data_IF_929615907472
#
_entry.id   IF_929615907472
#
_cell.length_a   1.000
_cell.length_b   1.000
_cell.length_c   1.000
_cell.angle_alpha   90.00
_cell.angle_beta   90.00
_cell.angle_gamma   90.00
#
_symmetry.space_group_name_H-M   'P 1'
#
loop_
_entity.id
_entity.type
_entity.pdbx_description
1 polymer ?
#
# COMPACT_ATOMS: atom_id res chain seq x y z
N UNK A 1 23.66 -21.36 -35.91
CA UNK A 1 22.92 -20.26 -35.25
C UNK A 1 21.65 -20.96 -34.66
N UNK A 2 20.98 -21.26 -33.59
CA UNK A 2 19.65 -22.16 -33.49
C UNK A 2 19.05 -20.66 -33.33
N UNK A 3 17.86 -21.22 -34.64
CA UNK A 3 16.72 -20.46 -34.69
C UNK A 3 15.72 -20.64 -33.88
N UNK A 4 15.81 -21.13 -32.50
CA UNK A 4 14.58 -21.54 -31.92
C UNK A 4 14.34 -20.17 -31.01
N UNK A 5 13.09 -18.85 -31.38
CA UNK A 5 13.43 -18.18 -30.69
C UNK A 5 11.82 -18.45 -29.64
N UNK A 6 11.95 -18.94 -29.18
CA UNK A 6 11.22 -19.43 -27.63
C UNK A 6 9.91 -17.90 -27.10
N UNK A 7 10.26 -16.84 -27.73
CA UNK A 7 9.29 -15.85 -28.11
C UNK A 7 8.09 -15.54 -28.81
N UNK A 8 8.77 -16.30 -29.92
CA UNK A 8 7.67 -16.73 -31.25
C UNK A 8 6.35 -16.79 -30.78
N UNK A 9 6.09 -17.28 -30.14
CA UNK A 9 4.53 -18.04 -29.53
C UNK A 9 4.09 -17.36 -28.40
N UNK A 10 4.30 -16.27 -27.74
CA UNK A 10 3.59 -15.52 -26.86
C UNK A 10 2.95 -14.72 -26.91
N UNK A 11 2.88 -14.06 -28.33
CA UNK A 11 2.20 -13.32 -28.88
C UNK A 11 0.35 -13.64 -28.79
N UNK A 12 0.24 -15.16 -29.08
CA UNK A 12 -0.80 -15.38 -29.43
C UNK A 12 -2.00 -15.59 -28.72
N UNK A 13 -1.39 -15.70 -27.68
CA UNK A 13 -1.96 -16.05 -26.15
C UNK A 13 -2.93 -14.51 -26.10
N UNK A 14 -2.88 -13.93 -26.32
CA UNK A 14 -3.30 -12.35 -25.68
C UNK A 14 -4.02 -11.74 -26.35
N UNK A 15 -4.99 -12.18 -27.74
CA UNK A 15 -5.93 -11.49 -28.61
C UNK A 15 -7.53 -12.40 -28.84
N UNK A 16 -7.36 -12.72 -27.94
CA UNK A 16 -8.97 -13.89 -26.97
C UNK A 16 -9.90 -13.10 -26.31
N UNK A 17 -9.92 -12.27 -25.98
CA UNK A 17 -11.00 -11.53 -25.23
C UNK A 17 -11.96 -10.18 -25.26
N UNK A 18 -12.49 -10.16 -26.56
CA UNK A 18 -13.42 -8.42 -26.90
C UNK A 18 -14.29 -8.83 -27.23
N UNK A 19 -14.84 -8.05 -27.05
CA UNK A 19 -16.73 -7.99 -27.22
C UNK A 19 -17.36 -8.97 -26.93
N UNK A 20 -18.73 -8.12 -26.37
CA UNK A 20 -19.55 -7.81 -26.42
C UNK A 20 -20.75 -7.55 -25.31
N UNK A 21 -21.48 -6.24 -25.20
CA UNK A 21 -22.83 -5.73 -24.47
C UNK A 21 -23.70 -6.17 -24.07
N UNK A 22 -24.11 -5.12 -23.22
CA UNK A 22 -25.28 -4.52 -22.84
C UNK A 22 -26.93 -4.98 -22.00
N UNK A 23 -26.88 -3.89 -21.97
CA UNK A 23 -28.67 -3.43 -21.45
C UNK A 23 -29.20 -3.89 -19.94
N UNK A 24 -29.43 -2.94 -19.45
CA UNK A 24 -30.40 -2.38 -18.45
C UNK A 24 -31.03 -1.09 -18.13
N UNK A 25 -32.12 -0.97 -18.48
CA UNK A 25 -32.93 0.19 -18.87
C UNK A 25 -33.92 0.69 -17.38
N UNK A 26 -33.79 1.66 -17.13
CA UNK A 26 -35.17 2.30 -16.20
C UNK A 26 -35.28 2.33 -14.68
N UNK A 27 -35.55 3.33 -14.43
CA UNK A 27 -36.76 3.61 -13.36
C UNK A 27 -36.54 4.91 -12.94
N UNK A 28 -37.64 6.27 -13.68
CA UNK A 28 -38.04 7.15 -13.33
C UNK A 28 -38.57 7.76 -11.64
N UNK A 29 -38.43 8.64 -11.21
CA UNK A 29 -39.46 9.22 -9.97
C UNK A 29 -39.27 10.79 -10.12
N UNK A 30 -40.28 11.68 -10.07
CA UNK A 30 -39.85 13.13 -10.30
C UNK A 30 -40.24 13.81 -8.94
N UNK A 31 -39.94 14.77 -8.51
CA UNK A 31 -40.83 15.85 -7.75
C UNK A 31 -39.69 16.59 -6.87
N UNK A 32 -39.58 17.77 -6.41
CA UNK A 32 -40.71 19.18 -6.95
C UNK A 32 -39.75 20.05 -6.11
N UNK A 33 -39.91 21.57 -6.60
CA UNK A 33 -40.42 22.90 -5.86
C UNK A 33 -38.52 23.48 -5.70
N UNK A 34 -39.10 24.62 -7.00
CA UNK A 34 -39.26 26.71 -7.13
C UNK A 34 -37.85 27.08 -6.40
N UNK A 35 -37.40 27.68 -7.46
CA UNK A 35 -37.15 29.38 -7.64
C UNK A 35 -35.79 29.61 -6.83
N UNK A 36 -34.85 30.15 -7.20
CA UNK A 36 -34.56 31.90 -6.97
C UNK A 36 -34.02 32.51 -8.60
N UNK A 37 -34.63 33.14 -9.02
CA UNK A 37 -33.70 34.11 -9.84
C UNK A 37 -32.45 34.95 -9.43
N UNK A 38 -31.74 34.55 -10.30
CA UNK A 38 -30.62 35.96 -10.42
C UNK A 38 -29.39 36.47 -11.91
N UNK A 39 -30.25 37.32 -12.85
CA UNK A 39 -29.94 37.39 -13.85
C UNK A 39 -27.68 37.64 -13.91
N UNK A 40 -27.09 37.31 -14.81
CA UNK A 40 -26.07 38.48 -15.36
C UNK A 40 -25.65 37.74 -16.69
N UNK A 41 -25.75 38.14 -17.90
CA UNK A 41 -25.40 37.70 -19.36
C UNK A 41 -23.80 38.37 -19.34
N UNK A 42 -23.04 37.40 -19.81
CA UNK A 42 -22.03 37.86 -20.86
C UNK A 42 -20.41 37.87 -20.79
N UNK A 43 -19.75 36.36 -21.13
CA UNK A 43 -18.43 36.61 -21.61
C UNK A 43 -18.34 34.90 -22.08
N UNK A 44 -17.92 35.27 -23.50
CA UNK A 44 -17.11 35.07 -24.34
C UNK A 44 -16.03 34.32 -23.85
N UNK A 45 -15.69 33.36 -25.67
CA UNK A 45 -14.06 32.70 -25.46
C UNK A 45 -13.81 31.67 -24.70
N UNK A 46 -13.90 30.85 -25.81
CA UNK A 46 -12.72 29.70 -25.81
C UNK A 46 -12.80 28.36 -24.59
N UNK A 47 -12.89 27.17 -25.42
CA UNK A 47 -12.13 25.80 -25.02
C UNK A 47 -10.93 26.25 -25.08
N UNK A 48 -10.41 25.33 -23.92
CA UNK A 48 -9.11 24.70 -24.44
C UNK A 48 -9.60 23.16 -24.18
N UNK A 49 -9.66 22.15 -25.53
CA UNK A 49 -9.28 20.80 -25.10
C UNK A 49 -8.00 20.52 -24.80
N UNK A 50 -7.69 19.75 -23.38
CA UNK A 50 -6.17 19.09 -23.14
C UNK A 50 -6.83 18.09 -23.04
N UNK A 51 -6.25 17.34 -24.28
CA UNK A 51 -6.05 16.17 -24.16
C UNK A 51 -5.04 15.54 -23.44
N UNK A 52 -4.84 15.06 -21.95
CA UNK A 52 -3.80 14.44 -21.38
C UNK A 52 -3.96 12.71 -21.68
N UNK A 53 -3.20 12.11 -22.60
CA UNK A 53 -2.81 11.41 -22.54
C UNK A 53 -1.88 10.84 -21.46
N UNK A 54 -2.20 10.28 -20.06
CA UNK A 54 -1.22 9.80 -19.18
C UNK A 54 -1.71 8.88 -19.18
N UNK A 55 -0.45 7.70 -20.03
CA UNK A 55 -0.27 6.50 -19.64
C UNK A 55 0.56 6.67 -18.60
N UNK A 56 0.42 6.00 -17.58
CA UNK A 56 1.57 5.96 -16.39
C UNK A 56 1.16 4.63 -15.99
N UNK A 57 0.95 3.53 -16.28
CA UNK A 57 0.94 2.13 -15.47
C UNK A 57 2.46 2.26 -14.93
N UNK A 58 2.32 2.34 -13.97
CA UNK A 58 3.43 2.19 -12.72
C UNK A 58 3.37 0.27 -13.06
N UNK A 59 4.21 -0.35 -13.85
CA UNK A 59 4.85 -1.48 -13.76
C UNK A 59 5.33 -1.47 -11.95
N UNK A 60 4.95 -2.13 -10.67
CA UNK A 60 5.17 -2.70 -9.59
C UNK A 60 5.63 -3.88 -9.86
N UNK A 61 6.75 -4.24 -10.63
CA UNK A 61 7.52 -5.28 -10.39
C UNK A 61 7.96 -5.77 -8.93
N UNK A 62 6.54 -6.62 -8.25
CA UNK A 62 6.80 -7.68 -7.65
C UNK A 62 8.56 -8.35 -7.27
N UNK A 63 9.38 -8.36 -6.80
CA UNK A 63 10.21 -9.30 -6.57
C UNK A 63 10.05 -10.42 -6.22
N UNK A 64 9.49 -11.19 -6.86
CA UNK A 64 9.64 -12.72 -6.92
C UNK A 64 10.65 -13.53 -5.62
N UNK A 65 10.63 -13.55 -4.79
CA UNK A 65 11.61 -14.14 -3.57
C UNK A 65 11.38 -15.53 -3.87
N UNK A 66 11.72 -16.34 -5.15
CA UNK A 66 12.02 -18.08 -4.90
C UNK A 66 12.71 -17.99 -4.25
N UNK A 67 11.99 -18.17 -2.72
CA UNK A 67 12.77 -18.94 -1.62
C UNK A 67 12.86 -20.58 -1.45
N UNK A 68 14.28 -20.71 -2.83
CA UNK A 68 15.16 -21.77 -2.36
C UNK A 68 15.69 -22.29 -1.24
N UNK A 69 14.85 -21.62 -0.09
CA UNK A 69 15.67 -22.61 1.55
C UNK A 69 15.54 -23.91 1.39
N UNK A 70 16.35 -24.93 0.39
CA UNK A 70 16.25 -25.94 0.37
C UNK A 70 18.04 -25.63 1.21
N UNK A 71 17.38 -26.17 2.94
CA UNK A 71 18.48 -27.06 4.08
C UNK A 71 19.89 -27.48 3.17
N UNK A 72 20.67 -25.95 3.51
CA UNK A 72 22.36 -26.51 3.28
C UNK A 72 22.28 -26.41 5.29
N UNK A 73 22.03 -27.15 6.41
CA UNK A 73 22.58 -27.25 7.69
C UNK A 73 23.80 -27.67 7.41
N UNK A 74 24.84 -26.99 6.83
CA UNK A 74 26.19 -26.90 7.50
C UNK A 74 26.49 -26.02 8.64
N UNK A 75 26.27 -26.77 9.87
CA UNK A 75 26.61 -26.02 10.99
C UNK A 75 28.37 -26.09 10.43
N UNK A 76 28.97 -25.41 9.64
CA UNK A 76 30.28 -24.69 10.03
C UNK A 76 30.28 -24.02 11.15
N UNK A 77 30.92 -24.18 12.17
CA UNK A 77 31.23 -23.54 13.15
C UNK A 77 31.62 -22.14 12.73
N UNK A 78 30.65 -20.66 12.78
CA UNK A 78 31.16 -19.60 12.57
C UNK A 78 32.53 -19.44 13.31
N UNK A 79 33.82 -19.77 12.64
CA UNK A 79 34.98 -19.45 13.27
C UNK A 79 34.89 -17.89 14.06
N UNK A 80 34.41 -17.43 15.11
CA UNK A 80 34.45 -16.08 15.63
C UNK A 80 35.77 -15.47 15.92
N UNK A 81 37.06 -16.22 15.65
CA UNK A 81 38.20 -15.28 15.61
C UNK A 81 39.14 -15.50 14.56
N UNK A 82 38.29 -15.65 13.23
CA UNK A 82 39.22 -14.58 12.07
C UNK A 82 39.21 -13.55 12.00
N UNK A 83 40.65 -13.00 12.29
CA UNK A 83 41.31 -11.59 12.17
C UNK A 83 40.74 -10.97 11.28
N UNK A 84 40.35 -11.42 9.95
CA UNK A 84 40.93 -10.69 8.98
C UNK A 84 38.73 -10.62 8.12
N UNK A 85 37.67 -10.79 9.25
CA UNK A 85 36.50 -10.73 8.96
C UNK A 85 36.39 -9.60 10.27
N UNK A 86 35.87 -8.16 10.04
CA UNK A 86 35.27 -7.53 10.76
C UNK A 86 34.53 -8.69 11.83
N UNK A 87 33.93 -8.01 12.86
CA UNK A 87 33.14 -8.69 13.62
C UNK A 87 32.09 -8.57 13.45
N UNK A 88 30.58 -9.53 13.54
CA UNK A 88 29.22 -8.84 12.91
C UNK A 88 29.00 -8.88 14.29
N UNK A 89 28.16 -7.28 14.36
CA UNK A 89 27.35 -7.44 15.82
C UNK A 89 25.92 -8.65 15.50
N UNK A 90 26.25 -8.96 16.57
CA UNK A 90 24.92 -9.83 16.79
C UNK A 90 23.55 -9.07 17.38
N UNK A 91 22.69 -9.07 15.86
CA UNK A 91 22.01 -7.83 15.87
C UNK A 91 20.96 -9.33 15.62
N UNK A 92 20.20 -9.17 17.30
CA UNK A 92 18.66 -9.98 17.17
C UNK A 92 17.57 -9.62 17.12
N UNK A 93 16.88 -9.99 15.87
CA UNK A 93 15.63 -9.67 15.18
C UNK A 93 14.56 -10.36 16.50
N UNK A 94 13.97 -9.31 16.86
CA UNK A 94 12.58 -9.99 17.56
C UNK A 94 11.34 -9.30 16.73
N UNK A 95 10.56 -10.88 16.46
CA UNK A 95 9.27 -10.50 15.59
C UNK A 95 8.13 -10.42 16.92
N UNK A 96 7.14 -9.77 16.37
CA UNK A 96 5.91 -9.64 17.44
C UNK A 96 4.61 -10.44 16.65
N UNK A 97 3.82 -11.59 17.02
CA UNK A 97 2.94 -11.62 16.09
C UNK A 97 1.20 -10.81 16.73
N UNK A 98 1.00 -10.08 15.89
CA UNK A 98 -0.20 -8.87 15.32
C UNK A 98 -1.01 -9.90 14.33
N UNK A 99 -2.50 -9.96 14.72
CA UNK A 99 -3.13 -10.16 13.47
C UNK A 99 -3.80 -9.43 12.70
N UNK A 100 -3.53 -9.70 11.57
CA UNK A 100 -4.01 -9.55 10.27
C UNK A 100 -4.87 -8.49 10.10
N UNK A 101 -6.05 -8.65 10.55
CA UNK A 101 -6.79 -7.20 10.89
C UNK A 101 -6.56 -6.09 11.82
N UNK A 102 -6.08 -7.08 12.97
CA UNK A 102 -5.33 -5.16 13.73
C UNK A 102 -4.30 -4.44 12.80
N UNK A 103 -3.33 -5.37 12.43
CA UNK A 103 -1.97 -4.86 11.24
C UNK A 103 -2.79 -3.57 10.04
N UNK A 104 -4.29 -3.93 9.80
CA UNK A 104 -4.71 -3.60 8.66
C UNK A 104 -4.95 -2.20 9.09
N UNK A 105 -6.06 -2.45 10.18
CA UNK A 105 -6.39 -1.00 10.73
C UNK A 105 -5.13 -0.23 11.55
N UNK A 106 -4.12 -0.62 11.60
CA UNK A 106 -3.17 0.28 12.23
C UNK A 106 -2.34 0.71 11.11
N UNK A 107 -2.52 0.40 9.97
CA UNK A 107 -1.98 0.73 8.48
C UNK A 107 -2.95 1.97 8.08
N UNK A 108 -3.93 1.58 8.16
CA UNK A 108 -5.17 2.42 8.21
C UNK A 108 -4.85 4.23 8.93
N UNK A 109 -4.65 3.53 10.28
CA UNK A 109 -4.21 4.55 11.03
C UNK A 109 -2.69 5.66 10.98
N UNK A 110 -1.70 4.88 10.13
CA UNK A 110 -0.92 5.87 9.79
C UNK A 110 -0.98 6.06 8.43
N UNK A 111 -1.87 6.10 7.64
CA UNK A 111 -2.56 6.89 6.58
C UNK A 111 -2.86 8.07 7.16
N UNK A 112 -3.53 7.97 7.80
CA UNK A 112 -4.36 9.42 8.34
C UNK A 112 -3.55 10.00 9.22
N UNK A 113 -2.56 9.84 9.85
CA UNK A 113 -1.56 10.53 10.34
C UNK A 113 -0.50 10.76 9.67
N UNK A 114 -0.20 10.40 8.56
CA UNK A 114 0.19 10.86 7.57
C UNK A 114 -0.20 12.02 7.04
N UNK A 115 -1.11 12.38 6.32
CA UNK A 115 -2.33 13.26 5.82
C UNK A 115 -2.61 13.89 6.81
N UNK A 116 -2.56 13.71 8.24
CA UNK A 116 -2.88 14.57 9.31
C UNK A 116 -1.41 15.37 9.51
N UNK A 117 -0.26 14.63 9.27
CA UNK A 117 1.20 15.61 9.39
C UNK A 117 1.46 16.08 8.72
N UNK A 118 1.03 15.97 6.99
CA UNK A 118 0.95 16.27 5.59
C UNK A 118 0.33 17.93 5.85
N UNK A 119 -0.76 17.79 6.69
CA UNK A 119 -1.68 18.99 6.49
C UNK A 119 -1.46 20.00 7.37
N UNK A 120 -1.15 19.50 8.81
CA UNK A 120 -1.02 20.40 10.07
C UNK A 120 0.49 20.87 10.45
N UNK A 121 1.72 20.07 9.85
CA UNK A 121 2.78 20.01 10.19
C UNK A 121 4.03 20.24 9.23
N UNK A 122 3.22 20.26 7.87
CA UNK A 122 4.03 20.16 6.68
C UNK A 122 5.26 19.31 6.55
N UNK A 123 4.88 18.24 7.78
CA UNK A 123 5.30 17.26 7.65
C UNK A 123 5.86 15.97 6.40
N UNK A 124 6.56 15.75 5.63
CA UNK A 124 6.29 14.62 4.58
C UNK A 124 6.97 13.33 4.83
N UNK A 125 6.73 12.05 3.98
CA UNK A 125 7.77 11.30 4.14
C UNK A 125 7.86 10.16 5.23
N UNK A 126 6.77 10.23 6.09
CA UNK A 126 6.58 9.42 7.92
C UNK A 126 7.14 7.91 7.00
N UNK A 127 8.35 7.64 7.73
CA UNK A 127 9.01 6.53 8.04
C UNK A 127 7.93 5.01 8.39
N UNK A 128 7.86 4.08 8.60
CA UNK A 128 7.57 3.10 9.14
C UNK A 128 7.91 2.79 10.51
N UNK A 129 9.36 3.37 10.59
CA UNK A 129 10.52 3.14 11.80
C UNK A 129 9.87 4.31 12.68
N UNK A 130 9.89 5.51 12.33
CA UNK A 130 9.30 6.71 13.01
C UNK A 130 7.72 6.28 13.78
N UNK A 131 6.95 6.14 12.81
CA UNK A 131 5.71 5.76 13.32
C UNK A 131 5.24 4.84 14.57
N UNK A 132 5.75 3.60 13.98
CA UNK A 132 5.78 2.20 15.29
C UNK A 132 6.84 2.71 16.04
N UNK A 133 7.96 3.27 16.32
CA UNK A 133 8.61 3.84 17.55
C UNK A 133 7.92 4.74 18.47
N UNK A 134 7.38 5.34 17.69
CA UNK A 134 6.28 6.95 18.26
C UNK A 134 4.76 5.79 18.65
N UNK A 135 4.68 5.06 18.34
CA UNK A 135 3.06 4.18 18.74
C UNK A 135 3.70 3.24 19.95
N UNK A 136 4.91 2.31 20.10
CA UNK A 136 5.40 1.54 21.19
C UNK A 136 6.05 2.51 22.42
N UNK A 137 6.44 3.82 22.08
CA UNK A 137 6.80 5.03 23.15
C UNK A 137 5.02 5.65 23.90
N UNK A 138 4.62 5.41 22.90
CA UNK A 138 3.11 6.26 23.71
C UNK A 138 2.29 4.94 24.32
N UNK A 139 2.57 3.62 23.95
CA UNK A 139 1.81 2.19 24.83
C UNK A 139 2.99 2.49 25.73
N UNK A 140 3.95 2.59 25.87
CA UNK A 140 4.64 2.08 26.82
C UNK A 140 4.66 3.28 28.07
N UNK A 141 4.34 4.61 27.41
CA UNK A 141 3.83 5.56 28.36
C UNK A 141 2.36 5.29 28.56
N UNK A 142 1.48 5.35 28.33
CA UNK A 142 -0.02 4.91 28.79
C UNK A 142 -0.06 3.57 28.94
N UNK A 143 0.31 2.81 30.00
CA UNK A 143 0.21 1.28 30.78
C UNK A 143 -1.28 1.00 31.22
N UNK A 144 -2.14 2.38 31.27
CA UNK A 144 -3.70 2.25 32.04
C UNK A 144 -4.30 1.71 30.13
N UNK A 145 -4.35 2.82 29.41
CA UNK A 145 -4.38 2.35 28.18
C UNK A 145 -4.49 1.10 27.47
N UNK A 146 -3.35 0.66 27.72
CA UNK A 146 -2.94 -0.71 27.10
C UNK A 146 -4.08 -2.12 27.93
N UNK A 147 -3.75 -1.80 29.44
CA UNK A 147 -4.33 -2.83 30.13
C UNK A 147 -6.02 -2.80 29.91
N UNK A 148 -6.80 -2.01 29.53
CA UNK A 148 -8.05 -1.45 29.03
C UNK A 148 -8.27 -2.46 28.05
N UNK A 149 -7.28 -1.88 26.61
CA UNK A 149 -7.54 -3.05 25.59
C UNK A 149 -7.01 -4.53 25.48
N UNK A 150 -6.56 -4.88 26.15
CA UNK A 150 -6.05 -6.20 26.47
C UNK A 150 -7.51 -6.83 27.59
N UNK A 151 -7.91 -6.05 27.89
CA UNK A 151 -9.04 -6.55 29.06
C UNK A 151 -10.72 -6.89 28.31
N UNK A 152 -10.98 -5.44 27.27
CA UNK A 152 -11.26 -5.47 26.47
C UNK A 152 -11.34 -6.71 25.03
N UNK A 153 -10.69 -6.71 24.85
CA UNK A 153 -9.96 -8.14 23.46
C UNK A 153 -9.91 -9.24 24.47
N UNK A 154 -10.17 -9.69 25.80
CA UNK A 154 -10.69 -10.75 26.20
C UNK A 154 -11.95 -11.01 26.96
N UNK A 155 -12.34 -10.13 26.41
CA UNK A 155 -13.79 -10.22 27.07
C UNK A 155 -15.17 -10.41 25.70
N UNK A 156 -14.21 -10.51 24.88
CA UNK A 156 -14.73 -10.56 22.87
C UNK A 156 -14.86 -11.82 22.85
#
# INVERSE_FOLDING_TARGET
MPDDNRFAGLSDAVEDDSDEESSAESAAAESSSEETDSTTTGDDASAPESETDGDSSAETAEPDVDGDTADDASADDANTDDPTAFPFDATEKKTVYVRPETLADLDDARALVDAQLRTDHDVRDLTGREFYDAVFRLAAADTEGVIDEILEAREE
#
